data_IF_088351938196
#
_entry.id   IF_088351938196
#
_cell.length_a   1.000
_cell.length_b   1.000
_cell.length_c   1.000
_cell.angle_alpha   90.00
_cell.angle_beta   90.00
_cell.angle_gamma   90.00
#
_symmetry.space_group_name_H-M   'P 1'
#
loop_
_entity.id
_entity.type
_entity.pdbx_description
1 polymer ?
#
# COMPACT_ATOMS: atom_id res chain seq x y z
N UNK A 1 4.42 48.16 -37.43
CA UNK A 1 3.80 47.20 -37.33
C UNK A 1 4.22 45.87 -36.74
N UNK A 2 4.52 45.35 -35.31
CA UNK A 2 5.22 44.09 -35.20
C UNK A 2 3.85 43.33 -34.85
N UNK A 3 3.14 42.37 -36.10
CA UNK A 3 2.23 41.18 -35.76
C UNK A 3 3.21 40.24 -34.14
N UNK A 4 2.16 40.59 -33.27
CA UNK A 4 2.49 39.59 -31.86
C UNK A 4 2.00 38.14 -33.12
N UNK A 5 2.99 37.05 -33.01
CA UNK A 5 2.08 35.58 -33.22
C UNK A 5 2.08 35.85 -31.42
N UNK A 6 1.14 35.10 -30.91
CA UNK A 6 0.30 34.86 -30.07
C UNK A 6 1.37 32.84 -29.91
N UNK A 7 2.25 32.51 -28.79
CA UNK A 7 2.25 31.49 -28.44
C UNK A 7 0.58 30.43 -28.31
N UNK A 8 0.60 30.05 -29.50
CA UNK A 8 -0.18 29.24 -29.52
C UNK A 8 0.63 27.47 -29.09
N UNK A 9 0.23 27.07 -27.71
CA UNK A 9 0.24 25.94 -27.04
C UNK A 9 1.14 24.84 -28.56
N UNK A 10 2.51 24.71 -27.11
CA UNK A 10 2.86 23.47 -27.07
C UNK A 10 2.20 22.78 -25.72
N UNK A 11 1.25 22.40 -25.93
CA UNK A 11 0.84 21.39 -24.87
C UNK A 11 1.51 20.04 -24.78
N UNK A 12 2.96 20.09 -24.33
CA UNK A 12 3.62 19.41 -23.91
C UNK A 12 2.85 18.30 -23.20
N UNK A 13 3.33 16.90 -22.97
CA UNK A 13 2.80 15.73 -22.45
C UNK A 13 2.02 15.97 -21.08
N UNK A 14 2.36 16.97 -20.79
CA UNK A 14 2.44 17.36 -18.92
C UNK A 14 0.96 17.98 -19.29
N UNK A 15 0.16 18.97 -20.39
CA UNK A 15 -0.77 19.46 -20.68
C UNK A 15 -1.61 18.51 -21.07
N UNK A 16 -1.50 17.78 -22.09
CA UNK A 16 -2.03 16.86 -21.85
C UNK A 16 -2.60 15.90 -21.10
N UNK A 17 -1.84 15.48 -19.71
CA UNK A 17 -2.55 14.88 -18.98
C UNK A 17 -3.56 16.10 -17.86
N UNK A 18 -2.91 17.16 -17.89
CA UNK A 18 -3.47 18.59 -17.21
C UNK A 18 -4.95 18.69 -17.90
N UNK A 19 -5.04 18.68 -19.07
CA UNK A 19 -6.21 19.16 -19.87
C UNK A 19 -6.97 17.62 -19.86
N UNK A 20 -7.22 16.62 -19.47
CA UNK A 20 -7.72 15.60 -19.49
C UNK A 20 -8.12 15.02 -18.28
N UNK A 21 -7.51 16.15 -17.06
CA UNK A 21 -7.96 16.01 -15.63
C UNK A 21 -8.80 17.28 -15.11
N UNK A 22 -8.72 18.39 -15.91
CA UNK A 22 -9.05 19.42 -15.53
C UNK A 22 -10.70 19.41 -16.06
N UNK A 23 -11.24 18.35 -17.25
CA UNK A 23 -12.54 18.10 -17.65
C UNK A 23 -12.92 17.04 -16.75
N UNK A 24 -14.08 17.57 -16.22
CA UNK A 24 -15.23 17.20 -15.05
C UNK A 24 -14.61 16.13 -13.97
N UNK A 25 -14.56 16.05 -13.21
CA UNK A 25 -13.78 15.14 -12.38
C UNK A 25 -14.41 13.35 -11.97
N UNK A 26 -15.45 13.26 -12.55
CA UNK A 26 -16.46 12.07 -12.94
C UNK A 26 -15.52 11.36 -14.44
N UNK A 27 -14.64 11.93 -15.19
CA UNK A 27 -14.16 11.17 -16.52
C UNK A 27 -12.66 10.93 -16.02
N UNK A 28 -11.98 11.08 -15.07
CA UNK A 28 -10.62 10.78 -14.81
C UNK A 28 -10.67 9.53 -14.87
N UNK A 29 -11.35 8.43 -13.98
CA UNK A 29 -10.95 7.28 -13.71
C UNK A 29 -11.81 6.54 -14.75
N UNK A 30 -12.36 7.08 -16.15
CA UNK A 30 -12.89 6.10 -17.24
C UNK A 30 -12.10 6.57 -18.24
N UNK A 31 -10.59 7.15 -18.35
CA UNK A 31 -9.39 7.35 -18.93
C UNK A 31 -9.02 5.91 -19.62
N UNK A 32 -8.82 6.07 -20.82
CA UNK A 32 -8.01 4.59 -21.41
C UNK A 32 -7.25 4.34 -21.34
N UNK A 33 -6.15 5.41 -20.61
CA UNK A 33 -4.97 4.56 -20.23
C UNK A 33 -5.03 3.96 -18.96
N UNK A 34 -5.87 4.88 -17.97
CA UNK A 34 -5.60 4.47 -16.64
C UNK A 34 -6.59 2.95 -16.85
N UNK A 35 -7.63 2.70 -17.17
CA UNK A 35 -8.51 1.42 -17.65
C UNK A 35 -7.66 -0.03 -18.19
N UNK A 36 -6.53 0.74 -19.36
CA UNK A 36 -5.41 -0.42 -19.69
C UNK A 36 -4.69 -0.58 -18.66
N UNK A 37 -4.15 0.49 -18.07
CA UNK A 37 -3.31 0.19 -16.62
C UNK A 37 -3.87 -0.73 -15.95
N UNK A 38 -4.85 -0.71 -15.49
CA UNK A 38 -5.98 -1.10 -14.26
C UNK A 38 -5.79 -2.65 -14.91
N UNK A 39 -6.61 -3.19 -15.98
CA UNK A 39 -6.36 -4.56 -16.64
C UNK A 39 -5.50 -5.22 -16.47
N UNK A 40 -4.22 -4.77 -16.87
CA UNK A 40 -3.08 -5.38 -17.10
C UNK A 40 -2.41 -5.77 -15.68
N UNK A 41 -2.70 -4.20 -14.52
CA UNK A 41 -2.45 -4.82 -13.31
C UNK A 41 -3.13 -6.00 -12.47
N UNK A 42 -4.52 -6.02 -12.64
CA UNK A 42 -5.29 -7.30 -12.32
C UNK A 42 -5.33 -8.58 -12.99
N UNK A 43 -4.68 -8.54 -14.13
CA UNK A 43 -4.58 -9.85 -15.03
C UNK A 43 -3.49 -10.51 -13.83
N UNK A 44 -2.13 -9.77 -13.86
CA UNK A 44 -0.90 -10.04 -12.64
C UNK A 44 -1.24 -10.47 -11.64
N UNK A 45 -2.40 -9.81 -11.30
CA UNK A 45 -2.58 -9.68 -9.52
C UNK A 45 -3.48 -11.21 -9.53
N UNK A 46 -4.09 -11.04 -9.83
CA UNK A 46 -5.10 -12.28 -10.05
C UNK A 46 -4.12 -13.56 -10.16
N UNK A 47 -3.37 -13.70 -10.71
CA UNK A 47 -2.44 -14.52 -10.85
C UNK A 47 -1.32 -14.91 -9.58
N UNK A 48 -1.53 -14.04 -8.67
CA UNK A 48 -0.82 -13.85 -7.37
C UNK A 48 0.77 -13.56 -7.71
N UNK A 49 0.72 -12.33 -9.19
CA UNK A 49 2.01 -11.46 -9.11
C UNK A 49 1.78 -10.27 -9.02
N UNK A 50 2.96 -9.92 -8.20
CA UNK A 50 2.98 -8.08 -7.80
C UNK A 50 3.96 -7.59 -9.17
N UNK A 51 2.96 -6.41 -9.09
CA UNK A 51 2.79 -5.61 -9.97
C UNK A 51 3.78 -4.21 -9.56
N UNK A 52 4.83 -3.24 -9.93
CA UNK A 52 5.64 -2.29 -9.59
C UNK A 52 5.07 -1.15 -10.71
N UNK A 53 4.58 -0.16 -10.65
CA UNK A 53 4.49 0.79 -12.02
C UNK A 53 5.33 1.90 -11.61
N UNK A 54 5.67 2.35 -12.69
CA UNK A 54 6.17 3.45 -12.48
C UNK A 54 5.50 4.49 -13.07
N UNK A 55 5.64 5.59 -12.81
CA UNK A 55 4.79 6.97 -13.20
C UNK A 55 5.46 8.33 -12.95
N UNK A 56 5.34 9.16 -13.85
CA UNK A 56 6.16 10.61 -13.50
C UNK A 56 5.12 11.00 -12.90
N UNK A 57 4.03 11.71 -13.14
CA UNK A 57 2.94 12.47 -12.19
C UNK A 57 1.87 12.16 -11.57
N UNK A 58 2.11 12.77 -10.54
CA UNK A 58 1.41 12.40 -9.14
C UNK A 58 -0.07 12.06 -9.00
N UNK A 59 -0.84 12.83 -9.90
CA UNK A 59 -2.48 12.70 -10.19
C UNK A 59 -2.63 11.48 -10.87
N UNK A 60 -2.44 11.01 -12.07
CA UNK A 60 -3.00 9.63 -12.50
C UNK A 60 -1.98 8.17 -11.65
N UNK A 61 -1.35 8.56 -10.68
CA UNK A 61 -0.68 7.87 -10.25
C UNK A 61 -1.85 7.36 -8.99
N UNK A 62 -2.16 8.63 -8.51
CA UNK A 62 -3.35 8.82 -7.00
C UNK A 62 -4.54 8.18 -7.72
N UNK A 63 -5.16 8.46 -9.09
CA UNK A 63 -6.04 7.63 -9.24
C UNK A 63 -6.25 6.69 -9.98
N UNK A 64 -4.98 5.91 -9.96
CA UNK A 64 -5.05 4.00 -10.38
C UNK A 64 -4.82 3.97 -9.40
N UNK A 65 -4.09 4.50 -7.99
CA UNK A 65 -4.20 3.82 -6.73
C UNK A 65 -5.31 3.11 -6.29
N UNK A 66 -5.89 4.67 -6.02
CA UNK A 66 -7.65 4.37 -5.63
C UNK A 66 -8.60 3.56 -6.13
N UNK A 67 -8.41 3.64 -8.13
CA UNK A 67 -9.13 2.81 -8.44
C UNK A 67 -9.07 1.44 -8.36
N UNK A 68 -7.40 1.28 -7.98
CA UNK A 68 -7.39 -0.47 -7.84
C UNK A 68 -7.69 -1.01 -6.37
N UNK A 69 -7.91 -0.17 -5.84
CA UNK A 69 -7.99 -0.20 -4.27
C UNK A 69 -9.31 -0.46 -3.87
N UNK A 70 -10.09 0.38 -4.38
CA UNK A 70 -11.71 0.32 -4.82
C UNK A 70 -12.28 -1.33 -5.37
N UNK A 71 -11.72 -1.19 -6.47
CA UNK A 71 -11.92 -2.49 -7.78
C UNK A 71 -11.90 -3.52 -6.57
N UNK A 72 -10.81 -4.08 -6.03
CA UNK A 72 -10.11 -5.04 -4.55
C UNK A 72 -11.25 -5.16 -3.59
N UNK A 73 -11.69 -3.62 -3.21
CA UNK A 73 -12.57 -3.55 -1.87
C UNK A 73 -13.55 -4.42 -2.23
N UNK A 74 -14.49 -3.96 -3.56
CA UNK A 74 -15.76 -4.55 -4.05
C UNK A 74 -15.79 -5.81 -4.33
N UNK A 75 -14.77 -6.13 -4.63
CA UNK A 75 -14.57 -7.71 -5.24
C UNK A 75 -14.40 -8.47 -3.79
N UNK A 76 -13.28 -8.21 -3.07
CA UNK A 76 -13.54 -8.46 -1.75
C UNK A 76 -15.05 -8.73 -0.77
N UNK A 77 -15.64 -7.50 -0.99
CA UNK A 77 -16.79 -7.59 -0.36
C UNK A 77 -17.54 -8.58 -1.37
N UNK A 78 -17.70 -9.35 -2.03
CA UNK A 78 -18.51 -9.49 -2.89
C UNK A 78 -17.97 -11.22 -2.52
N UNK A 79 -16.71 -11.77 -2.78
CA UNK A 79 -16.48 -12.76 -2.24
C UNK A 79 -16.58 -12.74 -0.37
N UNK A 80 -17.17 -12.01 0.29
CA UNK A 80 -17.19 -12.25 1.17
C UNK A 80 -15.86 -12.15 2.04
N UNK A 81 -14.74 -11.46 1.54
CA UNK A 81 -13.45 -11.37 2.34
C UNK A 81 -13.21 -10.01 3.25
N UNK A 82 -12.66 -10.17 3.67
CA UNK A 82 -12.01 -8.97 4.65
C UNK A 82 -11.32 -7.35 3.64
N UNK A 83 -11.87 -6.61 4.50
CA UNK A 83 -11.16 -5.31 3.28
C UNK A 83 -10.81 -4.82 4.89
N UNK A 84 -9.66 -4.25 4.72
CA UNK A 84 -8.73 -3.09 6.44
C UNK A 84 -9.31 -2.32 6.37
N UNK A 85 -10.27 -1.69 5.82
CA UNK A 85 -10.64 -0.38 6.49
C UNK A 85 -12.54 -0.28 6.81
N UNK A 86 -13.10 0.58 8.07
CA UNK A 86 -14.20 0.26 8.33
C UNK A 86 -15.27 1.38 7.80
N UNK A 87 -14.66 1.97 6.27
CA UNK A 87 -15.68 2.88 5.71
C UNK A 87 -15.15 3.57 4.11
N UNK A 88 -15.54 3.85 3.65
CA UNK A 88 -15.38 4.41 2.27
C UNK A 88 -15.20 5.84 2.15
N UNK A 89 -13.48 5.91 2.48
CA UNK A 89 -13.08 7.94 2.77
C UNK A 89 -13.79 8.86 1.96
N UNK A 90 -13.96 10.22 2.04
CA UNK A 90 -14.40 10.80 0.92
C UNK A 90 -13.35 11.19 0.01
N UNK A 91 -12.03 10.93 -0.13
CA UNK A 91 -11.49 11.16 -1.22
C UNK A 91 -11.73 9.56 -2.28
N UNK A 92 -11.99 8.68 -1.71
CA UNK A 92 -12.17 7.25 -2.46
C UNK A 92 -13.58 7.06 -2.65
N UNK A 93 -14.42 7.77 -2.79
CA UNK A 93 -15.99 7.65 -3.28
C UNK A 93 -15.99 7.85 -4.68
N UNK A 94 -15.41 8.32 -5.30
CA UNK A 94 -14.77 8.79 -6.69
C UNK A 94 -14.60 7.75 -7.19
N UNK A 95 -13.76 6.98 -6.81
CA UNK A 95 -12.99 5.92 -6.86
C UNK A 95 -13.80 4.57 -6.88
N UNK A 96 -14.85 4.62 -6.18
CA UNK A 96 -15.61 3.46 -5.92
C UNK A 96 -16.83 3.81 -7.04
N UNK A 97 -17.19 4.95 -7.29
CA UNK A 97 -18.50 4.78 -7.98
C UNK A 97 -18.24 4.46 -9.23
N UNK A 98 -17.00 4.78 -9.46
CA UNK A 98 -16.07 4.80 -11.33
C UNK A 98 -15.97 2.56 -10.82
N UNK A 99 -15.26 2.13 -9.68
CA UNK A 99 -15.79 0.43 -9.56
C UNK A 99 -16.39 0.04 -10.08
N UNK A 100 -17.57 0.53 -9.70
CA UNK A 100 -19.10 -0.02 -9.75
C UNK A 100 -19.61 0.15 -10.95
N UNK A 101 -18.81 0.93 -11.49
CA UNK A 101 -19.54 0.79 -13.46
C UNK A 101 -19.19 -0.35 -14.03
N UNK A 102 -18.03 -1.39 -13.35
CA UNK A 102 -17.68 -2.96 -13.82
C UNK A 102 -18.79 -3.95 -13.50
N UNK A 103 -19.47 -4.52 -14.30
CA UNK A 103 -20.50 -5.48 -13.83
C UNK A 103 -19.82 -6.90 -13.28
N UNK A 104 -18.21 -7.30 -13.57
CA UNK A 104 -17.78 -7.93 -12.63
C UNK A 104 -17.25 -7.78 -10.82
N UNK A 105 -17.93 -6.52 -10.78
CA UNK A 105 -17.40 -5.84 -9.28
C UNK A 105 -18.81 -5.93 -8.47
N UNK A 106 -20.02 -5.70 -9.30
CA UNK A 106 -21.15 -5.37 -8.74
C UNK A 106 -21.63 -5.62 -7.61
N UNK A 107 -21.71 -5.13 -6.64
CA UNK A 107 -22.29 -5.19 -5.00
C UNK A 107 -23.95 -4.76 -5.41
N UNK A 108 -24.58 -5.64 -4.85
CA UNK A 108 -25.76 -5.09 -4.31
C UNK A 108 -25.57 -3.28 -3.59
N UNK A 109 -26.62 -2.51 -4.05
CA UNK A 109 -26.77 -1.23 -3.29
C UNK A 109 -25.79 -0.75 -4.03
N UNK A 110 -25.75 1.00 -3.21
CA UNK A 110 -24.90 2.33 -3.74
C UNK A 110 -23.74 2.60 -2.89
N UNK A 111 -23.23 3.64 -2.93
CA UNK A 111 -22.05 3.56 -2.05
C UNK A 111 -22.54 3.68 -0.71
N UNK A 112 -23.54 3.93 -0.27
CA UNK A 112 -23.57 4.04 0.95
C UNK A 112 -23.93 2.76 2.04
N UNK A 113 -24.50 1.62 0.89
CA UNK A 113 -24.73 0.61 1.44
C UNK A 113 -23.59 -0.65 2.01
N UNK A 114 -22.65 -0.05 0.80
CA UNK A 114 -21.23 -0.52 0.60
C UNK A 114 -20.53 -0.33 1.92
N UNK A 115 -20.54 1.24 2.22
CA UNK A 115 -19.96 1.79 3.63
C UNK A 115 -20.82 1.07 4.99
N UNK A 116 -22.03 0.86 4.70
CA UNK A 116 -22.43 0.17 6.02
C UNK A 116 -22.15 -1.35 5.95
N UNK A 117 -21.92 -1.49 4.64
CA UNK A 117 -21.37 -3.54 4.69
C UNK A 117 -20.07 -3.60 4.99
N UNK A 118 -19.17 -2.30 4.36
CA UNK A 118 -17.76 -2.30 5.16
C UNK A 118 -17.78 -2.24 6.59
N UNK A 119 -18.85 -1.49 7.43
CA UNK A 119 -18.88 -1.47 8.70
C UNK A 119 -19.13 -2.62 9.09
N UNK A 120 -19.59 -3.24 8.88
CA UNK A 120 -20.40 -4.10 9.54
C UNK A 120 -19.43 -5.00 9.65
N UNK A 121 -18.24 -5.66 8.40
CA UNK A 121 -17.26 -6.37 7.96
C UNK A 121 -16.27 -6.36 9.21
N UNK A 122 -16.01 -4.88 9.20
CA UNK A 122 -15.31 -4.55 10.15
C UNK A 122 -15.26 -4.50 11.55
N UNK A 123 -16.01 -4.13 11.83
CA UNK A 123 -16.79 -4.67 13.58
C UNK A 123 -16.42 -6.41 13.71
N UNK A 124 -16.98 -7.18 12.61
CA UNK A 124 -17.19 -8.49 13.03
C UNK A 124 -15.15 -8.97 12.90
N UNK A 125 -14.88 -8.62 11.89
CA UNK A 125 -13.32 -9.17 12.21
C UNK A 125 -12.48 -8.61 13.47
N UNK A 126 -13.09 -7.24 13.38
CA UNK A 126 -12.26 -6.66 14.73
C UNK A 126 -12.14 -7.16 15.99
N UNK A 127 -13.50 -7.60 16.44
CA UNK A 127 -13.96 -9.12 17.28
C UNK A 127 -13.58 -9.90 17.51
N UNK A 128 -13.26 -10.78 16.01
CA UNK A 128 -12.30 -11.75 16.06
C UNK A 128 -10.42 -11.37 16.32
N UNK A 129 -10.34 -10.39 15.70
CA UNK A 129 -9.06 -10.07 15.77
C UNK A 129 -8.68 -9.81 17.25
N UNK A 130 -9.39 -8.71 18.15
CA UNK A 130 -9.37 -8.06 19.74
C UNK A 130 -9.05 -9.95 20.23
N UNK A 131 -9.90 -11.02 20.26
CA UNK A 131 -9.50 -12.26 20.75
C UNK A 131 -7.76 -12.99 20.61
N UNK A 132 -7.46 -12.48 19.44
CA UNK A 132 -6.33 -13.45 18.86
C UNK A 132 -5.80 -12.15 19.13
N UNK A 133 -5.37 -11.08 19.71
CA UNK A 133 -4.71 -9.80 20.17
C UNK A 133 -4.15 -10.23 21.68
N UNK A 134 -5.49 -11.05 21.97
CA UNK A 134 -5.13 -10.74 23.84
C UNK A 134 -4.64 -12.39 24.00
N UNK A 135 -4.32 -13.21 23.00
CA UNK A 135 -3.80 -14.21 22.87
C UNK A 135 -2.31 -14.27 23.32
N UNK A 136 -1.82 -13.56 21.60
CA UNK A 136 -0.58 -12.57 21.33
C UNK A 136 -0.29 -12.03 22.80
N UNK A 137 -0.94 -11.56 23.70
CA UNK A 137 -0.60 -10.60 24.48
C UNK A 137 -0.26 -12.04 25.44
N UNK A 138 -0.87 -11.95 26.27
CA UNK A 138 -0.59 -13.08 26.95
C UNK A 138 0.58 -14.16 26.92
N UNK A 139 0.71 -14.53 25.55
CA UNK A 139 2.24 -15.54 24.95
C UNK A 139 3.44 -14.78 25.00
N UNK A 140 3.27 -12.98 24.58
CA UNK A 140 4.36 -12.14 24.72
C UNK A 140 4.44 -11.79 26.04
N UNK A 141 3.37 -11.62 26.76
CA UNK A 141 3.93 -11.33 29.00
C UNK A 141 4.78 -12.57 29.07
N UNK A 142 4.81 -13.95 29.06
CA UNK A 142 5.54 -14.90 29.20
C UNK A 142 6.24 -14.95 28.89
N UNK A 143 6.86 -14.12 27.90
CA UNK A 143 8.19 -14.04 27.04
C UNK A 143 8.94 -12.66 27.14
N UNK A 144 8.05 -11.38 27.65
CA UNK A 144 8.71 -10.69 28.30
C UNK A 144 9.54 -10.30 29.84
N UNK A 145 9.15 -11.48 30.39
CA UNK A 145 10.04 -11.37 31.76
C UNK A 145 11.69 -11.91 31.38
N UNK A 146 12.43 -12.09 29.54
CA UNK A 146 13.09 -12.36 29.66
C UNK A 146 14.15 -11.21 28.79
N UNK A 147 13.20 -9.89 28.64
CA UNK A 147 13.46 -8.46 28.51
C UNK A 147 13.48 -7.56 27.09
N UNK A 148 13.79 -6.62 27.19
CA UNK A 148 13.46 -5.62 25.28
C UNK A 148 12.89 -5.77 24.24
N UNK A 149 12.70 -6.78 23.25
CA UNK A 149 11.85 -6.56 21.94
C UNK A 149 10.77 -6.90 22.50
N UNK A 150 10.35 -8.04 23.38
CA UNK A 150 9.47 -8.73 23.66
C UNK A 150 8.81 -7.87 24.72
N UNK A 151 9.12 -7.18 25.69
CA UNK A 151 8.08 -5.79 26.36
C UNK A 151 7.65 -5.00 25.50
N UNK A 152 8.21 -4.75 24.54
CA UNK A 152 8.36 -3.54 24.16
C UNK A 152 6.92 -3.88 22.93
N UNK A 153 7.03 -5.15 22.37
CA UNK A 153 5.91 -5.77 21.44
C UNK A 153 4.40 -5.86 22.53
N UNK A 154 4.71 -5.96 24.00
CA UNK A 154 3.76 -6.59 24.47
C UNK A 154 2.68 -5.18 24.92
N UNK A 155 3.80 -3.81 25.13
CA UNK A 155 3.23 -2.90 25.19
C UNK A 155 2.65 -2.29 23.89
N UNK A 156 3.08 -2.25 22.28
CA UNK A 156 2.52 -1.77 21.73
C UNK A 156 1.00 -2.60 21.55
N UNK A 157 0.95 -4.04 21.79
CA UNK A 157 -0.15 -4.71 21.77
C UNK A 157 -1.06 -4.25 23.16
N UNK A 158 -0.83 -3.56 24.44
CA UNK A 158 -1.96 -3.70 25.26
C UNK A 158 -2.60 -2.53 25.35
N UNK A 159 -2.70 -1.02 24.29
CA UNK A 159 -3.11 -0.01 24.05
C UNK A 159 -4.68 -0.17 23.42
N UNK A 160 -5.63 0.11 24.33
CA UNK A 160 -7.01 -0.02 23.78
C UNK A 160 -7.84 1.07 22.98
N UNK A 161 -7.03 2.37 22.20
CA UNK A 161 -7.99 3.38 21.57
C UNK A 161 -7.79 2.64 20.09
N UNK A 162 -9.13 3.18 19.49
CA UNK A 162 -9.09 2.81 17.92
C UNK A 162 -8.23 2.94 16.80
N UNK A 163 -7.32 4.04 17.28
CA UNK A 163 -6.08 4.39 16.39
C UNK A 163 -5.41 3.04 16.56
N UNK A 164 -5.27 1.91 17.41
CA UNK A 164 -4.38 0.44 17.58
C UNK A 164 -4.80 -0.52 16.43
N UNK A 165 -5.87 -0.34 15.82
CA UNK A 165 -6.65 -1.45 15.11
C UNK A 165 -5.78 -1.31 13.86
N UNK A 166 -5.76 0.36 13.34
CA UNK A 166 -4.54 0.85 11.89
C UNK A 166 -3.00 0.25 12.46
N UNK A 167 -2.85 0.70 13.34
CA UNK A 167 -1.28 1.02 14.17
C UNK A 167 -1.04 -0.73 13.62
N UNK A 168 -1.50 -1.45 14.44
CA UNK A 168 -1.31 -3.07 14.75
C UNK A 168 -1.52 -3.00 13.05
N UNK A 169 -2.38 -3.16 12.04
CA UNK A 169 -2.85 -3.64 11.09
C UNK A 169 -1.12 -3.33 10.08
N UNK A 170 -0.69 -2.08 10.43
CA UNK A 170 0.53 -1.54 9.92
C UNK A 170 1.68 -2.23 10.21
N UNK A 171 1.66 -2.66 11.63
CA UNK A 171 2.33 -3.94 12.45
C UNK A 171 2.91 -5.26 11.52
N UNK A 172 1.29 -5.87 11.49
CA UNK A 172 1.31 -7.45 10.78
C UNK A 172 1.80 -6.86 9.46
N UNK A 173 1.54 -5.51 8.72
CA UNK A 173 1.54 -5.68 7.33
C UNK A 173 3.06 -6.25 7.41
N UNK A 174 3.97 -5.18 8.00
CA UNK A 174 5.53 -5.27 8.21
C UNK A 174 5.73 -6.51 8.42
N UNK A 175 5.43 -7.14 9.60
CA UNK A 175 5.94 -8.15 9.66
C UNK A 175 5.94 -9.32 9.21
N UNK A 176 5.29 -9.28 7.73
CA UNK A 176 5.27 -10.04 7.18
C UNK A 176 4.04 -10.65 6.58
N UNK A 177 3.05 -9.59 6.32
CA UNK A 177 1.58 -9.69 5.48
C UNK A 177 1.01 -10.94 6.70
N UNK A 178 -0.47 -10.28 5.92
CA UNK A 178 -2.08 -11.32 6.18
C UNK A 178 -1.59 -12.82 5.93
N UNK A 179 -1.45 -13.45 7.02
CA UNK A 179 -1.35 -15.15 6.47
C UNK A 179 -2.92 -15.12 6.63
N UNK A 180 -3.61 -14.75 5.21
CA UNK A 180 -4.77 -15.38 4.88
C UNK A 180 -4.87 -16.98 4.30
N UNK A 181 -3.67 -17.31 4.93
CA UNK A 181 -4.00 -19.23 5.33
C UNK A 181 -5.15 -19.03 6.07
N UNK A 182 -6.30 -19.65 5.84
CA UNK A 182 -7.56 -19.77 7.34
C UNK A 182 -6.77 -21.02 8.26
N UNK A 183 -6.89 -20.75 8.92
CA UNK A 183 -6.68 -21.21 10.24
C UNK A 183 -4.84 -20.93 10.66
N UNK A 184 -3.96 -20.35 10.29
CA UNK A 184 -2.73 -20.22 10.82
C UNK A 184 -2.36 -18.63 11.43
N UNK A 185 -2.94 -19.15 13.16
CA UNK A 185 -2.50 -17.92 13.78
C UNK A 185 -1.14 -18.05 14.04
N UNK A 186 -0.53 -16.55 14.49
CA UNK A 186 0.56 -16.21 14.69
C UNK A 186 1.20 -16.70 16.36
N UNK A 187 1.93 -17.41 16.65
CA UNK A 187 2.46 -17.85 18.05
C UNK A 187 3.11 -16.57 18.39
N UNK A 188 3.04 -15.63 20.04
CA UNK A 188 3.80 -15.23 20.13
C UNK A 188 5.63 -14.61 19.92
N UNK A 189 5.97 -16.10 19.83
CA UNK A 189 7.87 -16.11 19.56
C UNK A 189 8.14 -15.88 17.98
N UNK A 190 7.07 -16.36 17.32
CA UNK A 190 7.40 -15.76 15.55
C UNK A 190 7.13 -14.86 15.44
N UNK A 191 5.89 -14.11 16.35
CA UNK A 191 5.94 -12.48 15.91
C UNK A 191 7.11 -11.32 16.43
N UNK A 192 7.41 -12.39 17.55
CA UNK A 192 8.80 -11.67 18.33
C UNK A 192 9.72 -11.37 17.59
N UNK A 193 10.46 -12.74 16.56
CA UNK A 193 11.13 -12.75 15.93
C UNK A 193 11.47 -11.85 14.46
N UNK A 194 10.20 -11.85 14.04
CA UNK A 194 9.75 -10.90 12.79
C UNK A 194 9.51 -9.50 13.05
N UNK A 195 9.13 -9.47 14.77
CA UNK A 195 9.53 -7.80 15.60
C UNK A 195 10.52 -7.56 15.51
N UNK A 196 11.74 -8.30 15.96
CA UNK A 196 13.18 -8.07 16.21
C UNK A 196 14.09 -7.38 14.83
N UNK A 197 13.67 -8.72 13.88
CA UNK A 197 14.10 -8.11 12.89
C UNK A 197 13.52 -6.97 11.80
N UNK A 198 12.11 -6.29 11.85
CA UNK A 198 11.62 -5.24 11.88
C UNK A 198 12.62 -3.95 12.55
N UNK A 199 12.68 -3.98 13.85
CA UNK A 199 13.61 -3.36 14.81
C UNK A 199 15.01 -3.21 14.07
N UNK A 200 15.32 -4.27 13.86
CA UNK A 200 16.80 -4.26 12.99
C UNK A 200 17.14 -3.61 11.65
N UNK A 201 16.09 -3.96 11.11
CA UNK A 201 15.79 -2.62 9.52
C UNK A 201 15.46 -1.18 9.91
N UNK A 202 14.40 -1.23 11.14
CA UNK A 202 14.53 0.63 11.08
C UNK A 202 16.01 1.17 11.75
N UNK A 203 16.17 0.33 12.85
CA UNK A 203 17.56 0.91 13.61
C UNK A 203 18.58 1.26 12.43
N UNK A 204 19.02 0.84 11.75
CA UNK A 204 19.70 1.36 9.96
C UNK A 204 20.74 0.97 10.36
N UNK A 205 22.25 2.06 9.86
CA UNK A 205 23.40 1.54 10.19
C UNK A 205 24.16 1.93 11.82
N UNK A 206 23.06 2.87 13.19
CA UNK A 206 23.03 3.23 14.45
C UNK A 206 22.74 2.51 15.30
N UNK A 207 23.99 1.46 15.28
CA UNK A 207 24.00 0.40 16.44
C UNK A 207 23.33 0.93 18.05
N UNK A 208 23.67 2.10 18.23
CA UNK A 208 23.94 2.57 20.27
C UNK A 208 22.67 3.18 19.92
N UNK A 209 21.17 3.42 19.80
CA UNK A 209 19.95 3.71 20.40
C UNK A 209 19.24 3.63 21.41
N UNK A 210 19.58 4.16 21.74
CA UNK A 210 18.71 3.94 23.56
C UNK A 210 17.15 3.53 22.86
N UNK A 211 16.56 2.62 23.55
CA UNK A 211 15.02 2.04 23.18
C UNK A 211 14.21 2.89 23.24
N UNK A 212 14.08 3.85 24.16
CA UNK A 212 13.06 5.16 23.90
C UNK A 212 13.21 5.84 22.34
N UNK A 213 14.40 6.12 22.01
CA UNK A 213 14.00 6.32 20.64
C UNK A 213 13.86 5.26 19.92
N UNK A 214 14.10 4.04 20.05
CA UNK A 214 13.51 3.15 18.73
C UNK A 214 11.92 2.79 19.17
N UNK A 215 11.70 3.72 19.80
CA UNK A 215 10.05 3.26 20.25
C UNK A 215 9.14 4.59 19.40
N UNK A 216 9.88 5.69 19.86
CA UNK A 216 9.43 6.92 19.45
C UNK A 216 9.68 6.94 17.65
N UNK A 217 10.65 6.25 17.16
CA UNK A 217 10.61 6.10 15.57
C UNK A 217 9.87 5.07 14.93
N UNK A 218 9.49 3.68 15.60
CA UNK A 218 8.14 2.92 15.52
C UNK A 218 7.26 3.38 15.39
N UNK A 219 6.73 4.28 16.37
CA UNK A 219 5.64 5.17 16.37
C UNK A 219 5.34 6.08 15.60
N UNK A 220 5.70 6.89 15.09
CA UNK A 220 6.30 7.87 14.60
C UNK A 220 5.61 7.25 12.91
N UNK A 221 6.71 5.99 13.14
CA UNK A 221 6.67 5.29 11.76
C UNK A 221 5.31 4.80 11.19
N UNK A 222 4.81 3.77 12.22
CA UNK A 222 3.56 3.05 12.38
C UNK A 222 2.25 4.26 12.08
N UNK A 223 2.61 5.68 12.88
CA UNK A 223 1.52 6.79 12.20
C UNK A 223 1.22 7.31 10.96
N UNK A 224 3.07 7.00 10.30
CA UNK A 224 2.98 7.83 8.92
C UNK A 224 2.50 6.63 7.66
N UNK A 225 2.56 5.23 8.42
CA UNK A 225 2.04 4.47 7.46
C UNK A 225 0.99 3.67 7.74
N UNK A 226 0.24 3.96 8.77
CA UNK A 226 -1.21 3.98 8.54
C UNK A 226 -2.05 5.24 8.30
N UNK A 227 -1.53 6.22 8.45
CA UNK A 227 -2.08 7.56 8.03
C UNK A 227 -2.27 7.02 6.34
N UNK A 228 -1.32 6.49 5.72
CA UNK A 228 -1.45 6.66 3.85
C UNK A 228 -2.42 6.05 3.19
N UNK A 229 -3.09 6.73 2.26
CA UNK A 229 -4.17 6.08 1.58
C UNK A 229 -3.68 4.79 0.74
N UNK A 230 -4.01 4.49 0.65
CA UNK A 230 -4.33 2.69 -0.15
C UNK A 230 -3.72 1.30 0.82
N UNK A 231 -4.05 0.17 0.47
CA UNK A 231 -4.08 -1.07 0.84
C UNK A 231 -3.00 -1.89 -0.10
N UNK A 232 -4.55 -2.51 -1.16
CA UNK A 232 -3.83 -3.58 -2.15
C UNK A 232 -2.80 -2.63 -2.97
N UNK A 233 -3.44 -1.28 -3.28
CA UNK A 233 -2.23 -0.82 -3.86
C UNK A 233 -1.55 0.80 -3.56
N UNK A 234 -0.09 0.77 -2.88
CA UNK A 234 0.77 1.69 -2.38
C UNK A 234 1.19 2.44 -3.46
N UNK A 235 1.17 4.17 -2.92
CA UNK A 235 2.15 4.70 -3.65
C UNK A 235 3.32 5.11 -2.62
N UNK A 236 4.67 5.41 -3.45
CA UNK A 236 6.12 5.48 -3.11
C UNK A 236 6.28 6.95 -4.03
N UNK A 237 6.03 8.37 -3.40
CA UNK A 237 6.63 9.48 -3.77
C UNK A 237 7.84 10.33 -2.94
N UNK A 238 8.42 11.47 -4.04
CA UNK A 238 9.47 11.99 -3.34
C UNK A 238 8.95 12.08 -2.03
N UNK A 239 7.50 12.76 -1.41
CA UNK A 239 7.61 13.53 0.03
C UNK A 239 7.15 11.76 0.54
N UNK A 240 7.46 10.70 0.32
CA UNK A 240 7.46 9.48 0.83
C UNK A 240 8.67 9.75 2.09
N UNK A 241 8.28 9.51 3.84
CA UNK A 241 9.71 9.22 4.25
C UNK A 241 10.51 8.20 3.95
N UNK A 242 12.33 8.66 4.44
CA UNK A 242 12.59 7.68 4.05
C UNK A 242 12.33 6.12 5.05
N UNK A 243 12.50 6.44 5.96
CA UNK A 243 11.72 5.09 6.85
C UNK A 243 10.68 4.01 6.11
N UNK A 244 9.81 4.85 5.73
CA UNK A 244 8.25 4.24 5.16
C UNK A 244 8.41 4.02 3.76
N UNK A 245 9.57 4.40 2.98
CA UNK A 245 9.91 3.68 1.42
C UNK A 245 10.50 2.57 1.76
N UNK A 246 11.55 2.43 3.08
CA UNK A 246 12.18 0.83 3.43
C UNK A 246 11.04 0.00 3.80
N UNK A 247 9.91 0.33 4.36
CA UNK A 247 8.90 -0.79 5.26
C UNK A 247 8.49 -1.16 3.69
N UNK A 248 8.00 -0.24 2.80
CA UNK A 248 7.06 -0.49 2.07
C UNK A 248 7.64 -1.30 0.82
N UNK A 249 9.24 -1.55 0.78
CA UNK A 249 9.88 -2.11 0.06
C UNK A 249 9.96 -3.59 0.62
N UNK A 250 10.69 -3.55 2.02
CA UNK A 250 10.32 -4.62 2.97
C UNK A 250 9.06 -5.27 2.47
N UNK A 251 8.06 -4.54 2.78
CA UNK A 251 6.76 -5.28 2.49
C UNK A 251 6.27 -5.82 1.35
N UNK A 252 6.16 -5.21 0.11
CA UNK A 252 6.58 -5.16 -1.17
C UNK A 252 7.49 -6.69 -1.95
N UNK A 253 8.37 -6.70 -1.04
CA UNK A 253 9.61 -7.78 -1.41
C UNK A 253 8.73 -8.87 -0.78
N UNK A 254 7.65 -8.91 -0.15
CA UNK A 254 7.34 -10.19 0.50
C UNK A 254 6.10 -11.22 -0.62
N UNK A 255 6.11 -11.91 -0.97
CA UNK A 255 5.00 -12.23 -1.57
C UNK A 255 3.97 -12.58 -1.19
N UNK A 256 3.39 -12.88 -0.20
CA UNK A 256 2.41 -12.96 0.75
C UNK A 256 1.93 -11.90 1.43
N UNK A 257 2.35 -11.16 1.10
CA UNK A 257 1.80 -9.36 1.98
C UNK A 257 1.61 -8.07 0.86
N UNK A 258 0.57 -7.34 1.34
CA UNK A 258 0.21 -6.61 0.51
C UNK A 258 1.71 -5.51 0.99
N UNK A 259 1.09 -4.21 -0.29
CA UNK A 259 0.92 -4.33 -1.29
C UNK A 259 1.20 -5.07 -2.16
N UNK A 260 -0.11 -5.63 -3.34
CA UNK A 260 -0.04 -6.43 -4.16
C UNK A 260 0.88 -5.25 -5.38
N UNK A 261 0.82 -4.20 -5.71
CA UNK A 261 0.88 -3.26 -6.66
C UNK A 261 1.48 -1.89 -5.73
N UNK A 262 2.63 -1.53 -6.61
CA UNK A 262 3.52 -0.66 -5.97
C UNK A 262 3.35 0.67 -6.92
N UNK A 263 3.39 1.60 -6.23
CA UNK A 263 3.20 3.08 -7.91
C UNK A 263 4.55 3.60 -6.94
N UNK A 264 5.64 3.61 -8.22
CA UNK A 264 6.82 4.14 -7.49
C UNK A 264 6.64 5.44 -8.71
N UNK A 265 6.92 7.09 -7.90
CA UNK A 265 7.71 8.13 -9.02
C UNK A 265 8.82 8.03 -9.46
N UNK A 266 8.60 8.20 -10.97
CA UNK A 266 10.16 7.89 -11.57
C UNK A 266 11.60 8.25 -11.11
N UNK A 267 11.08 9.62 -9.83
CA UNK A 267 12.39 10.37 -9.68
C UNK A 267 12.73 9.65 -8.43
N UNK A 268 11.62 8.59 -7.45
CA UNK A 268 12.23 8.47 -6.32
C UNK A 268 12.46 6.46 -6.94
N UNK A 269 12.41 6.22 -8.16
CA UNK A 269 12.94 4.97 -8.66
C UNK A 269 14.09 5.13 -8.63
N UNK A 270 15.15 6.05 -8.86
CA UNK A 270 16.11 6.58 -8.57
C UNK A 270 17.16 6.10 -7.49
N UNK A 271 16.54 6.03 -6.54
CA UNK A 271 17.20 5.69 -5.44
C UNK A 271 17.68 4.83 -4.40
N UNK A 272 17.36 3.64 -5.51
CA UNK A 272 18.31 2.67 -5.28
C UNK A 272 17.35 1.57 -4.62
N UNK A 273 15.90 1.81 -4.78
CA UNK A 273 15.11 0.68 -4.40
C UNK A 273 15.72 -1.08 -5.00
N UNK A 274 15.39 -2.02 -4.11
CA UNK A 274 15.60 -3.19 -4.64
C UNK A 274 14.00 -3.98 -4.50
N UNK A 275 13.70 -4.00 -5.53
CA UNK A 275 12.32 -4.73 -5.50
C UNK A 275 11.88 -6.10 -5.83
N UNK A 276 13.23 -6.79 -6.24
CA UNK A 276 12.92 -7.67 -6.97
C UNK A 276 12.73 -9.12 -6.37
N UNK A 277 12.45 -9.62 -5.21
CA UNK A 277 12.51 -10.81 -4.38
C UNK A 277 10.91 -10.78 -4.34
N UNK A 278 9.59 -10.62 -4.96
CA UNK A 278 8.85 -10.58 -4.75
C UNK A 278 8.15 -10.33 -6.33
N UNK A 279 8.39 -9.65 -6.98
CA UNK A 279 8.50 -8.71 -7.87
C UNK A 279 8.66 -9.10 -9.39
N UNK A 280 8.04 -9.32 -10.17
CA UNK A 280 9.12 -9.42 -11.80
C UNK A 280 8.94 -8.72 -12.78
N UNK A 281 7.33 -8.07 -12.38
CA UNK A 281 6.23 -7.30 -13.24
C UNK A 281 6.30 -5.87 -13.25
N UNK A 282 6.67 -4.90 -14.21
CA UNK A 282 6.72 -3.34 -14.60
C UNK A 282 5.75 -2.95 -15.55
N UNK A 283 5.38 -1.84 -15.17
CA UNK A 283 4.34 -1.24 -15.87
C UNK A 283 4.79 -0.05 -16.03
N UNK A 284 4.65 0.63 -17.09
CA UNK A 284 5.51 2.56 -17.06
C UNK A 284 4.27 2.95 -17.71
N UNK A 285 3.64 4.22 -16.63
CA UNK A 285 2.00 4.61 -16.96
C UNK A 285 2.46 5.24 -17.33
N UNK A 286 3.94 6.28 -17.85
CA UNK A 286 3.99 6.75 -18.69
C UNK A 286 5.23 6.61 -19.43
N UNK A 287 5.20 6.92 -20.62
CA UNK A 287 6.20 6.76 -21.71
C UNK A 287 7.31 7.79 -21.11
N UNK A 288 8.75 6.90 -21.11
CA UNK A 288 10.06 7.59 -20.89
C UNK A 288 10.84 8.06 -21.80
N UNK A 289 11.28 9.18 -22.75
CA UNK A 289 12.39 9.27 -23.71
C UNK A 289 13.62 8.71 -23.55
N UNK A 290 14.22 8.59 -22.39
CA UNK A 290 15.35 8.21 -21.63
C UNK A 290 15.61 6.92 -21.84
N UNK A 291 15.94 6.23 -22.66
CA UNK A 291 16.14 4.80 -22.75
C UNK A 291 16.88 4.19 -21.01
N UNK A 292 17.95 4.53 -20.49
CA UNK A 292 18.63 4.84 -19.51
C UNK A 292 17.87 4.86 -18.08
N UNK A 293 16.71 5.84 -18.30
CA UNK A 293 15.47 5.68 -17.19
C UNK A 293 14.88 4.29 -17.22
N UNK A 294 14.85 3.94 -18.49
CA UNK A 294 13.57 3.20 -18.23
C UNK A 294 14.84 1.72 -18.03
N UNK A 295 15.69 1.30 -18.70
CA UNK A 295 16.97 0.12 -17.99
C UNK A 295 17.08 0.40 -16.42
N UNK A 296 17.39 1.60 -16.13
CA UNK A 296 16.89 1.61 -14.71
C UNK A 296 16.14 1.25 -14.24
N UNK A 297 14.21 1.55 -14.30
CA UNK A 297 13.02 0.94 -13.28
C UNK A 297 13.38 -0.48 -13.84
N UNK A 298 13.29 -0.95 -15.12
CA UNK A 298 13.60 -2.64 -15.27
C UNK A 298 14.46 -3.24 -14.13
N UNK A 299 15.83 -2.45 -14.24
CA UNK A 299 16.31 -2.92 -13.45
C UNK A 299 16.61 -2.68 -11.98
N UNK A 300 15.10 -2.81 -11.15
CA UNK A 300 14.80 -2.61 -10.11
C UNK A 300 14.03 -4.11 -9.66
N UNK A 301 13.45 -4.48 -10.64
CA UNK A 301 13.36 -6.30 -10.76
C UNK A 301 13.93 -7.32 -11.62
N UNK A 302 15.23 -6.38 -11.89
CA UNK A 302 15.51 -7.41 -12.63
C UNK A 302 17.31 -7.22 -12.04
N UNK A 303 17.41 -8.33 -11.58
CA UNK A 303 18.74 -8.80 -10.92
C UNK A 303 19.10 -9.89 -10.88
N UNK A 304 21.03 -9.92 -10.54
CA UNK A 304 21.14 -11.83 -10.29
C UNK A 304 20.57 -11.98 -9.00
N UNK A 305 19.57 -13.34 -8.65
CA UNK A 305 18.91 -13.63 -8.00
C UNK A 305 17.27 -12.99 -7.86
N UNK A 306 16.75 -12.57 -8.69
CA UNK A 306 15.27 -12.57 -9.22
C UNK A 306 14.80 -13.86 -9.69
N UNK A 307 13.37 -13.80 -8.79
CA UNK A 307 12.72 -14.98 -9.20
C UNK A 307 12.76 -15.90 -10.79
#
# INVERSE_FOLDING_TARGET
SHSGMTDANLVGPAGFWTEAFTAESNDIYSHPAILAAVRQIEAYTRAGEKVLVFGRFLTPMNVLTRLLDAREMLRRLRDGQHWPASGIGESNIAAVIAAMRDPELAVAGGVDEIDVMLKTRYQEWASERRAELARLHRELEDLALEGGAAAFLSEILRHEDGKQDLQFGALLEALGGRREVAGASWTGREMLGLFEKLLLELAGDDEAENNDTQKARLDAWLNDYSGREGNFARMMSGATAPQTRRMLQSAFNRSSSWPMVLLAQSRVGREGLNLHEACRTVILLHAEWNPGIVEQQIGRVDRKNSL
#
